data_IF_852194028807
#
_entry.id   IF_852194028807
#
_cell.length_a   1.000
_cell.length_b   1.000
_cell.length_c   1.000
_cell.angle_alpha   90.00
_cell.angle_beta   90.00
_cell.angle_gamma   90.00
#
_symmetry.space_group_name_H-M   'P 1'
#
loop_
_entity.id
_entity.type
_entity.pdbx_description
1 polymer ?
#
# COMPACT_ATOMS: atom_id res chain seq x y z
N UNK A 1 12.96 -34.59 -13.36
CA UNK A 1 14.77 -35.23 -13.03
C UNK A 1 14.83 -35.80 -11.68
N UNK A 2 15.53 -36.73 -11.82
CA UNK A 2 16.05 -37.51 -10.39
C UNK A 2 17.61 -36.76 -10.03
N UNK A 3 17.78 -37.28 -8.74
CA UNK A 3 19.35 -36.54 -8.51
C UNK A 3 20.27 -38.00 -9.46
N UNK A 4 20.42 -38.77 -9.73
CA UNK A 4 20.76 -39.40 -10.74
C UNK A 4 21.42 -38.77 -11.98
N UNK A 5 19.81 -38.71 -12.93
CA UNK A 5 20.10 -38.12 -14.05
C UNK A 5 20.70 -36.10 -13.83
N UNK A 6 20.14 -35.75 -12.49
CA UNK A 6 20.68 -33.91 -12.62
C UNK A 6 22.17 -34.18 -12.40
N UNK A 7 22.80 -35.12 -12.39
CA UNK A 7 24.05 -35.06 -11.70
C UNK A 7 24.65 -35.42 -12.86
N UNK A 8 24.73 -36.47 -13.79
CA UNK A 8 24.64 -36.76 -14.87
C UNK A 8 25.02 -35.84 -16.13
N UNK A 9 23.80 -35.00 -16.02
CA UNK A 9 23.51 -33.99 -17.20
C UNK A 9 24.28 -33.02 -16.88
N UNK A 10 24.79 -32.71 -15.56
CA UNK A 10 25.14 -31.13 -15.29
C UNK A 10 27.07 -31.27 -15.09
N UNK A 11 27.52 -32.76 -14.94
CA UNK A 11 28.39 -32.97 -14.72
C UNK A 11 29.45 -33.36 -16.36
N UNK A 12 28.15 -34.00 -16.97
CA UNK A 12 28.73 -33.68 -18.87
C UNK A 12 28.37 -32.35 -19.38
N UNK A 13 27.71 -31.65 -18.83
CA UNK A 13 28.01 -30.12 -19.53
C UNK A 13 29.14 -29.21 -19.18
N UNK A 14 30.07 -29.40 -17.98
CA UNK A 14 31.15 -29.29 -17.21
C UNK A 14 32.63 -30.19 -17.87
N UNK A 15 32.22 -30.92 -18.49
CA UNK A 15 33.39 -31.66 -18.76
C UNK A 15 34.25 -32.58 -18.33
N UNK A 16 33.41 -32.73 -16.49
CA UNK A 16 34.28 -33.66 -15.70
C UNK A 16 33.85 -34.80 -15.71
N UNK A 17 35.21 -35.36 -15.00
CA UNK A 17 35.29 -36.99 -15.09
C UNK A 17 34.23 -37.46 -13.52
N UNK A 18 34.14 -38.43 -13.20
CA UNK A 18 33.87 -38.81 -11.97
C UNK A 18 35.37 -38.51 -10.53
N UNK A 19 36.08 -38.50 -11.42
CA UNK A 19 37.59 -38.46 -10.45
C UNK A 19 37.30 -37.21 -10.10
N UNK A 20 37.27 -36.33 -11.58
CA UNK A 20 38.19 -34.66 -10.84
C UNK A 20 36.42 -33.78 -10.13
N UNK A 21 35.15 -34.66 -10.17
CA UNK A 21 34.14 -34.63 -9.86
C UNK A 21 34.34 -34.57 -8.20
N UNK A 22 35.39 -35.84 -7.94
CA UNK A 22 35.80 -36.73 -6.45
C UNK A 22 36.26 -35.42 -5.61
N UNK A 23 37.65 -35.38 -6.55
CA UNK A 23 38.91 -34.10 -5.81
C UNK A 23 38.16 -32.78 -5.64
N UNK A 24 37.64 -32.26 -6.29
CA UNK A 24 36.95 -30.84 -6.17
C UNK A 24 35.72 -30.40 -4.65
N UNK A 25 34.87 -32.05 -5.16
CA UNK A 25 33.84 -31.95 -3.98
C UNK A 25 33.97 -32.41 -2.59
N UNK A 26 35.62 -33.36 -2.56
CA UNK A 26 36.02 -33.96 -1.30
C UNK A 26 34.85 -35.42 -1.22
N UNK A 27 34.27 -35.80 -2.10
CA UNK A 27 33.20 -37.01 -2.01
C UNK A 27 33.84 -37.80 -2.71
N UNK A 28 33.86 -39.71 -1.87
CA UNK A 28 34.74 -40.31 -2.95
C UNK A 28 33.75 -40.76 -4.60
N UNK A 29 34.80 -41.43 -5.20
CA UNK A 29 34.01 -41.59 -6.47
C UNK A 29 32.92 -42.76 -6.79
N UNK A 30 33.31 -43.67 -5.59
CA UNK A 30 32.48 -44.60 -5.61
C UNK A 30 31.23 -44.09 -4.64
N UNK A 31 30.79 -43.28 -4.08
CA UNK A 31 29.84 -42.45 -3.52
C UNK A 31 29.16 -41.82 -4.96
N UNK A 32 30.12 -41.41 -5.71
CA UNK A 32 29.42 -40.76 -6.98
C UNK A 32 29.48 -41.02 -7.46
N UNK A 33 29.67 -42.32 -7.82
CA UNK A 33 29.63 -43.71 -9.18
C UNK A 33 27.94 -44.32 -8.64
N UNK A 34 27.76 -44.22 -7.08
CA UNK A 34 26.26 -44.81 -7.17
C UNK A 34 24.88 -44.04 -6.71
N UNK A 35 25.80 -42.67 -6.83
CA UNK A 35 24.54 -41.62 -6.83
C UNK A 35 24.14 -41.38 -8.85
N UNK A 36 25.10 -41.68 -9.21
CA UNK A 36 24.92 -41.36 -10.50
C UNK A 36 23.93 -43.18 -11.20
N UNK A 37 24.72 -43.51 -11.03
CA UNK A 37 23.69 -45.16 -11.63
C UNK A 37 22.23 -45.42 -10.91
N UNK A 38 22.04 -44.39 -9.97
CA UNK A 38 20.53 -44.50 -9.39
C UNK A 38 20.87 -45.41 -8.34
N UNK A 39 21.65 -46.05 -7.86
CA UNK A 39 21.78 -46.79 -6.46
C UNK A 39 21.45 -46.30 -4.86
N UNK A 40 21.80 -44.96 -5.30
CA UNK A 40 21.72 -44.16 -4.22
C UNK A 40 20.79 -43.47 -4.54
N UNK A 41 19.56 -43.52 -4.41
CA UNK A 41 18.30 -42.77 -4.83
C UNK A 41 17.75 -41.37 -4.12
N UNK A 42 18.52 -41.33 -2.80
CA UNK A 42 18.44 -40.14 -1.95
C UNK A 42 19.87 -39.76 -1.14
N UNK A 43 21.20 -38.93 -1.62
CA UNK A 43 22.27 -38.61 -1.19
C UNK A 43 21.51 -37.79 0.24
N UNK A 44 22.46 -37.27 0.86
CA UNK A 44 22.44 -36.83 2.06
C UNK A 44 22.31 -35.08 1.74
N UNK A 45 21.77 -34.65 2.06
CA UNK A 45 21.84 -33.10 1.48
C UNK A 45 22.71 -32.23 1.62
N UNK A 46 23.95 -32.48 2.58
CA UNK A 46 25.32 -32.10 2.85
C UNK A 46 26.18 -32.05 1.89
N UNK A 47 25.89 -33.67 1.39
CA UNK A 47 26.76 -34.24 0.08
C UNK A 47 26.04 -33.87 -1.01
N UNK A 48 24.55 -33.86 -1.50
CA UNK A 48 24.13 -32.97 -2.19
C UNK A 48 24.34 -31.85 -3.05
N UNK A 49 24.25 -31.30 -1.54
CA UNK A 49 24.75 -29.65 -1.77
C UNK A 49 26.45 -28.95 -1.85
N UNK A 50 27.06 -30.22 -2.25
CA UNK A 50 28.52 -30.16 -2.44
C UNK A 50 29.01 -30.16 -3.98
N UNK A 51 27.60 -31.19 -4.41
CA UNK A 51 28.25 -32.01 -5.41
C UNK A 51 27.13 -30.83 -6.42
N UNK A 52 25.98 -29.89 -6.16
CA UNK A 52 25.48 -28.81 -6.82
C UNK A 52 25.97 -28.11 -7.25
N UNK A 53 27.07 -27.39 -5.67
CA UNK A 53 27.42 -26.55 -6.32
C UNK A 53 28.94 -26.24 -7.04
N UNK A 54 29.56 -27.79 -7.07
CA UNK A 54 30.35 -27.94 -7.70
C UNK A 54 30.29 -27.92 -9.35
N UNK A 55 28.56 -28.50 -9.63
CA UNK A 55 28.28 -29.11 -10.61
C UNK A 55 27.66 -27.26 -11.14
N UNK A 56 27.90 -25.99 -10.96
CA UNK A 56 26.84 -25.06 -11.02
C UNK A 56 25.57 -25.16 -11.43
N UNK A 57 24.45 -26.86 -10.03
CA UNK A 57 23.43 -26.66 -10.25
C UNK A 57 22.35 -25.55 -9.46
N UNK A 58 21.33 -24.79 -10.01
CA UNK A 58 20.69 -23.95 -8.58
C UNK A 58 20.13 -23.98 -8.06
N UNK A 59 20.13 -23.24 -6.88
CA UNK A 59 19.93 -24.07 -5.31
C UNK A 59 18.54 -24.30 -5.13
N UNK A 60 17.83 -23.59 -5.74
CA UNK A 60 16.73 -23.97 -6.20
C UNK A 60 15.61 -25.00 -6.71
N UNK A 61 16.84 -25.55 -7.21
CA UNK A 61 17.33 -27.08 -8.11
C UNK A 61 17.41 -28.09 -6.62
N UNK A 62 18.31 -27.76 -5.82
CA UNK A 62 18.65 -28.56 -5.08
C UNK A 62 17.62 -28.71 -4.18
N UNK A 63 16.66 -27.84 -3.67
CA UNK A 63 15.84 -28.31 -2.42
C UNK A 63 14.22 -28.70 -3.37
N UNK A 64 14.48 -28.42 -4.61
CA UNK A 64 12.75 -28.49 -5.35
C UNK A 64 12.97 -30.18 -5.38
N UNK A 65 14.19 -31.27 -5.62
CA UNK A 65 14.66 -32.18 -5.52
C UNK A 65 14.51 -32.88 -4.63
N UNK A 66 14.56 -32.53 -3.18
CA UNK A 66 13.96 -32.83 -2.12
C UNK A 66 13.07 -32.82 -1.58
N UNK A 67 12.29 -32.00 -1.75
CA UNK A 67 10.79 -31.56 -1.76
C UNK A 67 9.87 -32.71 -2.31
N UNK A 68 10.17 -32.69 -3.82
CA UNK A 68 9.95 -34.10 -4.79
C UNK A 68 9.65 -35.25 -4.04
N UNK A 69 10.86 -35.53 -3.09
CA UNK A 69 11.03 -37.06 -1.99
C UNK A 69 10.56 -37.48 -1.23
N UNK A 70 9.98 -35.80 -0.60
CA UNK A 70 10.78 -35.87 0.99
C UNK A 70 8.14 -35.98 1.52
N UNK A 71 7.88 -36.90 2.42
CA UNK A 71 6.86 -36.71 3.13
C UNK A 71 7.33 -36.57 4.26
N UNK A 72 8.36 -36.69 5.15
CA UNK A 72 8.55 -36.45 6.84
C UNK A 72 8.22 -35.00 7.17
N UNK A 73 7.70 -34.80 8.17
CA UNK A 73 7.29 -33.16 8.75
C UNK A 73 8.55 -32.62 8.75
N UNK A 74 9.05 -33.32 9.64
CA UNK A 74 10.68 -32.35 10.02
C UNK A 74 11.73 -31.87 8.73
N UNK A 75 11.67 -33.18 7.55
CA UNK A 75 12.06 -32.61 6.33
C UNK A 75 11.70 -31.87 5.62
N UNK A 76 10.41 -31.64 5.80
CA UNK A 76 9.44 -30.53 4.95
C UNK A 76 9.65 -29.14 5.68
N UNK A 77 9.87 -29.16 6.67
CA UNK A 77 10.13 -28.08 7.69
C UNK A 77 11.71 -27.15 7.13
N UNK A 78 12.72 -28.17 7.54
CA UNK A 78 13.55 -28.11 7.15
C UNK A 78 13.82 -27.59 5.51
N UNK A 79 13.03 -27.75 4.81
CA UNK A 79 13.56 -27.43 3.47
C UNK A 79 12.65 -26.22 3.10
N UNK A 80 11.77 -25.91 4.27
CA UNK A 80 11.07 -24.71 4.01
C UNK A 80 11.91 -24.09 4.60
N UNK A 81 12.60 -23.49 5.62
CA UNK A 81 13.36 -23.11 6.17
C UNK A 81 14.31 -22.69 5.15
N UNK A 82 15.03 -23.62 4.25
CA UNK A 82 16.49 -23.49 3.18
C UNK A 82 15.86 -22.73 2.47
N UNK A 83 14.39 -22.60 1.96
CA UNK A 83 13.59 -21.76 0.61
C UNK A 83 13.64 -20.74 1.18
N UNK A 84 12.83 -20.36 2.36
CA UNK A 84 13.18 -18.95 3.28
C UNK A 84 14.11 -17.84 3.05
N UNK A 85 15.36 -19.08 3.72
CA UNK A 85 16.57 -18.30 3.54
C UNK A 85 17.28 -17.86 2.29
N UNK A 86 16.72 -18.52 1.38
CA UNK A 86 17.02 -18.34 -0.13
C UNK A 86 16.48 -17.33 -0.27
N UNK A 87 15.12 -16.92 -0.19
CA UNK A 87 14.30 -15.91 -0.27
C UNK A 87 13.73 -16.26 -1.92
N UNK A 88 13.50 -17.66 -2.14
CA UNK A 88 13.09 -17.96 -3.54
C UNK A 88 11.44 -18.04 -3.53
N UNK A 89 10.21 -17.63 -3.60
CA UNK A 89 9.05 -17.53 -3.62
C UNK A 89 8.16 -18.74 -4.71
N UNK A 90 8.97 -19.16 -5.00
CA UNK A 90 8.27 -20.45 -5.87
C UNK A 90 8.75 -21.57 -5.19
N UNK A 91 10.01 -21.76 -4.55
CA UNK A 91 10.09 -22.92 -3.86
C UNK A 91 9.46 -22.65 -2.65
N UNK A 92 9.84 -21.83 -1.40
CA UNK A 92 8.68 -21.39 -0.65
C UNK A 92 7.37 -21.79 -0.56
N UNK A 93 6.71 -21.36 -1.84
CA UNK A 93 4.99 -22.36 -2.61
C UNK A 93 5.00 -23.54 -2.37
N UNK A 94 5.78 -24.08 -2.78
CA UNK A 94 6.31 -25.50 -3.31
C UNK A 94 6.31 -26.43 -1.80
N UNK A 95 7.46 -26.20 -0.84
CA UNK A 95 7.87 -26.23 0.33
C UNK A 95 6.77 -26.24 1.14
N UNK A 96 5.79 -24.86 1.30
CA UNK A 96 4.51 -24.78 2.44
C UNK A 96 3.35 -25.65 1.48
N UNK A 97 3.12 -25.44 0.23
CA UNK A 97 2.22 -26.19 0.08
C UNK A 97 2.63 -28.16 0.15
N UNK A 98 3.54 -28.66 0.31
CA UNK A 98 3.86 -29.99 0.84
C UNK A 98 3.76 -30.54 1.85
N UNK A 99 4.32 -29.31 2.72
CA UNK A 99 3.95 -29.01 4.17
C UNK A 99 2.36 -29.31 4.41
N UNK A 100 1.57 -28.77 3.95
CA UNK A 100 -0.03 -28.96 4.34
C UNK A 100 -0.63 -29.85 3.50
N UNK A 101 -0.39 -30.06 2.74
CA UNK A 101 -0.67 -31.47 1.81
C UNK A 101 -0.30 -32.81 2.12
N UNK A 102 0.63 -32.81 3.18
CA UNK A 102 1.31 -34.16 3.99
C UNK A 102 0.47 -34.84 4.87
N UNK A 103 0.10 -36.31 4.74
CA UNK A 103 -0.94 -36.67 5.22
C UNK A 103 0.29 -37.19 6.91
N UNK A 104 1.52 -36.92 7.27
CA UNK A 104 2.51 -37.29 7.71
C UNK A 104 2.66 -36.07 9.16
N UNK A 105 1.36 -34.90 9.21
CA UNK A 105 1.48 -33.98 10.07
C UNK A 105 -0.23 -33.69 9.97
N UNK A 106 -0.28 -33.42 11.32
CA UNK A 106 -1.57 -32.49 11.36
C UNK A 106 -1.49 -31.11 11.52
N UNK A 107 -2.85 -31.00 10.24
CA UNK A 107 -2.96 -29.95 9.42
C UNK A 107 -2.79 -28.71 10.21
N UNK A 108 -3.20 -28.89 11.60
CA UNK A 108 -3.35 -27.75 12.60
C UNK A 108 -1.33 -27.03 12.52
N UNK A 109 -0.88 -28.38 13.15
CA UNK A 109 0.55 -28.19 13.21
C UNK A 109 1.40 -27.73 12.45
N UNK A 110 0.93 -27.69 11.39
CA UNK A 110 1.44 -27.63 9.80
C UNK A 110 1.12 -25.94 9.94
N UNK A 111 -0.16 -25.09 10.08
CA UNK A 111 -0.56 -24.23 9.94
C UNK A 111 0.09 -23.42 11.09
N UNK A 112 0.15 -23.65 12.35
CA UNK A 112 0.77 -23.41 13.71
C UNK A 112 2.71 -22.85 13.08
N UNK A 113 3.29 -23.92 12.44
CA UNK A 113 4.51 -24.16 12.03
C UNK A 113 4.66 -22.87 11.10
N UNK A 114 3.69 -22.92 10.13
CA UNK A 114 3.71 -21.77 9.12
C UNK A 114 3.42 -19.82 9.41
N UNK A 115 2.46 -20.27 10.44
CA UNK A 115 2.19 -18.61 11.38
C UNK A 115 3.36 -18.10 12.05
N UNK A 116 4.34 -19.49 12.31
CA UNK A 116 5.51 -19.06 13.15
C UNK A 116 6.58 -18.70 12.43
N UNK A 117 6.98 -19.62 11.62
CA UNK A 117 7.94 -19.39 10.77
C UNK A 117 7.68 -17.86 9.85
N UNK A 118 6.59 -17.31 9.48
CA UNK A 118 6.01 -16.41 8.60
C UNK A 118 6.46 -14.98 9.49
N UNK A 119 5.94 -14.89 10.64
CA UNK A 119 6.47 -14.21 11.71
C UNK A 119 7.74 -13.93 12.14
N UNK A 120 8.69 -14.79 11.89
CA UNK A 120 10.63 -14.56 12.41
C UNK A 120 10.86 -14.37 11.11
N UNK A 121 10.19 -14.40 9.53
CA UNK A 121 10.57 -13.92 8.74
C UNK A 121 10.73 -12.48 8.36
N UNK A 122 11.69 -11.80 7.29
CA UNK A 122 12.13 -10.71 7.70
C UNK A 122 10.99 -9.89 6.25
N UNK A 123 11.61 -10.63 4.89
CA UNK A 123 11.44 -10.53 3.71
C UNK A 123 9.56 -10.30 3.42
N UNK A 124 9.07 -9.08 3.42
CA UNK A 124 7.99 -9.21 2.80
C UNK A 124 7.10 -9.87 1.88
N UNK A 125 7.88 -10.30 0.50
CA UNK A 125 7.27 -10.94 -0.55
C UNK A 125 7.09 -12.34 0.05
N UNK A 126 8.10 -12.66 0.63
CA UNK A 126 8.05 -14.58 1.05
C UNK A 126 6.69 -14.45 2.39
N UNK A 127 7.07 -13.45 2.98
CA UNK A 127 5.51 -13.05 3.93
C UNK A 127 4.28 -13.89 3.37
N UNK A 128 3.84 -12.68 2.36
CA UNK A 128 2.54 -12.65 1.27
C UNK A 128 2.55 -14.00 1.16
N UNK A 129 3.95 -14.85 0.48
CA UNK A 129 3.61 -15.78 -0.69
C UNK A 129 3.24 -16.79 0.49
N UNK A 130 3.83 -17.33 1.77
CA UNK A 130 3.51 -17.83 2.66
C UNK A 130 1.63 -17.63 3.25
N UNK A 131 2.08 -16.60 3.64
CA UNK A 131 -0.16 -16.09 3.80
C UNK A 131 -0.69 -16.40 3.03
N UNK A 132 -0.37 -16.23 1.58
CA UNK A 132 -1.25 -16.98 0.32
C UNK A 132 -1.69 -18.25 1.02
N UNK A 133 -0.54 -19.40 0.63
CA UNK A 133 -0.30 -20.70 0.57
C UNK A 133 -1.50 -21.46 2.14
N UNK A 134 -1.90 -20.32 3.01
CA UNK A 134 -2.34 -20.63 4.63
C UNK A 134 -4.05 -20.49 4.25
N UNK A 135 -4.11 -18.84 2.89
CA UNK A 135 -5.07 -18.57 2.80
C UNK A 135 -5.67 -20.03 2.15
N UNK A 136 -5.40 -20.35 0.67
CA UNK A 136 -5.77 -20.57 -0.32
C UNK A 136 -6.11 -23.00 0.63
N UNK A 137 -5.03 -23.27 1.95
CA UNK A 137 -5.51 -24.31 2.47
C UNK A 137 -6.87 -24.10 2.88
N UNK A 138 -6.65 -23.17 3.93
CA UNK A 138 -8.02 -23.08 5.10
C UNK A 138 -8.83 -22.57 4.88
N UNK A 139 -9.03 -21.97 3.38
CA UNK A 139 -10.32 -21.81 2.56
C UNK A 139 -11.01 -22.55 2.33
N UNK A 140 -10.36 -23.64 1.59
CA UNK A 140 -10.69 -25.20 1.22
C UNK A 140 -11.03 -26.15 2.05
N UNK A 141 -10.68 -25.39 3.08
CA UNK A 141 -10.98 -26.86 4.17
C UNK A 141 -11.94 -26.09 5.62
N UNK A 142 -12.27 -24.74 5.20
CA UNK A 142 -13.43 -24.60 6.14
C UNK A 142 -12.30 -24.07 7.48
N UNK A 143 -11.28 -23.75 7.51
CA UNK A 143 -10.88 -23.42 9.27
C UNK A 143 -10.75 -21.66 9.22
N UNK A 144 -11.61 -21.19 9.93
CA UNK A 144 -11.43 -19.82 10.22
C UNK A 144 -10.90 -18.97 10.45
N UNK A 145 -10.32 -19.44 11.76
CA UNK A 145 -9.23 -19.36 12.68
C UNK A 145 -8.26 -18.98 12.02
N UNK A 146 -7.62 -19.91 11.25
CA UNK A 146 -6.08 -19.51 10.38
C UNK A 146 -6.44 -18.45 9.34
N UNK A 147 -7.70 -18.58 8.96
CA UNK A 147 -7.83 -17.88 7.39
C UNK A 147 -8.12 -16.78 7.87
N UNK A 148 -8.59 -16.26 8.98
CA UNK A 148 -8.83 -14.41 9.66
C UNK A 148 -7.17 -13.93 9.77
N UNK A 149 -6.27 -14.60 10.50
CA UNK A 149 -4.74 -14.44 11.03
C UNK A 149 -4.11 -14.11 9.77
N UNK A 150 -4.42 -15.42 8.89
CA UNK A 150 -3.65 -14.88 7.16
C UNK A 150 -4.21 -13.89 6.54
N UNK A 151 -5.09 -13.76 6.58
CA UNK A 151 -5.79 -12.96 5.99
C UNK A 151 -5.56 -10.99 6.53
N UNK A 152 -5.44 -11.04 7.94
CA UNK A 152 -5.02 -9.77 8.60
C UNK A 152 -4.06 -9.37 8.44
N UNK A 153 -2.73 -10.39 8.75
CA UNK A 153 -1.58 -9.91 8.62
C UNK A 153 -0.89 -9.74 7.56
N UNK A 154 -1.54 -10.19 6.06
CA UNK A 154 -1.52 -10.32 4.48
C UNK A 154 -1.91 -8.66 4.55
N UNK A 155 -2.67 -8.35 4.83
CA UNK A 155 -3.48 -7.02 4.48
C UNK A 155 -2.45 -5.72 5.55
N UNK A 156 -2.18 -6.45 6.74
CA UNK A 156 -1.03 -5.11 7.05
C UNK A 156 0.27 -4.99 6.14
N UNK A 157 0.47 -6.08 5.63
CA UNK A 157 1.89 -5.37 4.75
C UNK A 157 1.64 -4.91 3.59
N UNK A 158 0.52 -5.57 2.61
CA UNK A 158 -0.24 -4.87 0.87
C UNK A 158 -0.49 -3.48 1.72
N UNK A 159 -0.87 -2.98 2.73
CA UNK A 159 -1.59 -1.97 2.94
C UNK A 159 -0.54 -0.62 2.70
N UNK A 160 0.44 -0.96 2.96
CA UNK A 160 1.92 0.11 2.77
C UNK A 160 2.30 -0.08 0.94
N UNK A 161 1.98 -0.95 -0.04
CA UNK A 161 2.29 -0.44 -1.28
C UNK A 161 0.63 0.42 -1.80
N UNK A 162 1.39 1.72 -1.89
CA UNK A 162 0.14 2.76 -2.41
C UNK A 162 0.23 2.85 -3.65
N UNK A 163 0.85 2.28 -4.88
CA UNK A 163 0.50 1.79 -5.98
C UNK A 163 -0.87 1.10 -6.31
N UNK A 164 -1.26 0.36 -5.22
CA UNK A 164 -1.92 -0.51 -5.45
C UNK A 164 -3.30 0.00 -4.26
N UNK A 165 -3.72 0.75 -3.78
CA UNK A 165 -4.39 1.02 -2.00
C UNK A 165 -5.74 0.49 -2.09
N UNK A 166 -6.72 0.99 -4.04
CA UNK A 166 -7.79 0.47 -4.31
C UNK A 166 -7.55 -1.18 -4.18
N UNK A 167 -6.57 -1.87 -5.03
CA UNK A 167 -6.55 -3.53 -5.16
C UNK A 167 -6.49 -3.68 -3.22
N UNK A 168 -5.70 -3.58 -2.76
CA UNK A 168 -5.27 -3.61 -1.32
C UNK A 168 -6.59 -3.67 -0.46
N UNK A 169 -7.58 -2.72 -0.39
CA UNK A 169 -8.66 -2.25 -0.03
C UNK A 169 -9.54 -3.29 -0.48
N UNK A 170 -9.75 -3.20 -1.58
CA UNK A 170 -11.26 -4.42 -1.65
C UNK A 170 -10.86 -5.45 -1.08
N UNK A 171 -9.45 -6.10 -1.78
CA UNK A 171 -8.54 -7.51 -0.99
C UNK A 171 -9.09 -7.81 0.51
N UNK A 172 -8.51 -6.66 1.01
CA UNK A 172 -8.48 -6.69 2.75
C UNK A 172 -9.81 -6.71 3.69
N UNK A 173 -11.26 -6.27 2.26
CA UNK A 173 -12.41 -6.27 2.87
C UNK A 173 -12.93 -8.02 3.39
N UNK A 174 -12.59 -9.28 2.46
CA UNK A 174 -12.37 -10.29 2.51
C UNK A 174 -12.24 -10.59 4.36
N UNK A 175 -11.21 -10.03 4.73
CA UNK A 175 -11.18 -10.19 6.55
C UNK A 175 -12.68 -9.90 7.30
N UNK A 176 -13.14 -9.43 6.71
CA UNK A 176 -14.70 -8.87 7.81
C UNK A 176 -15.75 -10.26 7.87
N UNK A 177 -15.27 -10.95 6.62
CA UNK A 177 -16.35 -12.09 7.34
C UNK A 177 -15.72 -13.02 7.95
N UNK A 178 -14.49 -13.02 8.60
CA UNK A 178 -13.68 -13.96 9.14
C UNK A 178 -13.52 -12.97 10.48
N UNK A 179 -13.63 -11.80 10.43
CA UNK A 179 -13.34 -11.44 11.66
C UNK A 179 -13.41 -11.50 13.27
N UNK A 180 -14.96 -11.79 13.45
CA UNK A 180 -15.06 -12.80 14.71
C UNK A 180 -14.29 -13.66 15.60
N UNK A 181 -13.29 -14.40 14.55
CA UNK A 181 -11.40 -15.47 15.06
C UNK A 181 -10.89 -14.72 15.25
N UNK A 182 -11.15 -13.30 14.95
CA UNK A 182 -9.73 -12.65 15.55
C UNK A 182 -9.25 -12.46 17.28
N UNK A 183 -8.82 -11.96 17.79
CA UNK A 183 -8.88 -11.47 19.50
C UNK A 183 -9.52 -9.95 19.01
N UNK A 184 -10.12 -9.63 20.47
CA UNK A 184 -10.46 -7.81 20.02
C UNK A 184 -9.84 -7.08 19.71
N UNK A 185 -8.78 -7.32 20.21
CA UNK A 185 -7.66 -5.95 20.07
C UNK A 185 -7.25 -6.46 18.42
N UNK A 186 -6.82 -7.43 17.98
CA UNK A 186 -6.74 -7.71 16.80
C UNK A 186 -7.58 -7.01 15.68
N UNK A 187 -9.27 -6.80 15.87
CA UNK A 187 -10.41 -6.99 15.75
C UNK A 187 -10.28 -5.53 15.32
N UNK A 188 -10.39 -4.76 16.45
CA UNK A 188 -10.34 -3.26 16.67
C UNK A 188 -9.10 -2.72 15.83
N UNK A 189 -8.27 -3.20 15.25
CA UNK A 189 -7.12 -2.49 14.74
C UNK A 189 -7.53 -2.84 13.22
N UNK A 190 -8.00 -4.41 12.82
CA UNK A 190 -8.66 -4.32 11.28
C UNK A 190 -9.50 -3.26 10.61
N UNK A 191 -10.50 -3.10 12.28
CA UNK A 191 -11.58 -2.06 11.70
C UNK A 191 -10.74 -0.66 11.33
N UNK A 192 -10.14 -0.32 12.44
CA UNK A 192 -9.21 0.79 12.27
C UNK A 192 -8.64 0.88 10.93
N UNK A 193 -7.42 0.33 10.62
CA UNK A 193 -6.96 0.53 9.63
C UNK A 193 -7.69 0.29 8.13
N UNK A 194 -8.64 -0.54 8.17
CA UNK A 194 -9.68 -0.63 7.00
C UNK A 194 -10.01 0.79 6.99
N UNK A 195 -10.57 1.38 8.39
CA UNK A 195 -11.85 2.86 8.43
C UNK A 195 -10.89 4.28 7.44
N UNK A 196 -9.42 3.71 7.95
CA UNK A 196 -8.39 4.96 7.46
C UNK A 196 -7.96 4.66 5.70
N UNK A 197 -7.95 3.85 5.66
CA UNK A 197 -7.42 3.39 4.13
C UNK A 197 -8.75 3.60 3.66
N UNK A 198 -10.05 3.17 3.54
CA UNK A 198 -11.60 3.97 3.11
C UNK A 198 -11.22 5.43 3.14
N UNK A 199 -11.08 5.99 4.23
CA UNK A 199 -11.03 7.18 4.13
C UNK A 199 -10.33 7.95 3.30
N UNK A 200 -8.67 6.82 2.96
CA UNK A 200 -7.54 7.50 1.92
C UNK A 200 -8.36 7.58 0.50
N UNK A 201 -9.37 6.79 0.70
CA UNK A 201 -9.71 5.94 -1.03
C UNK A 201 -10.89 7.28 -1.22
N UNK A 202 -10.99 8.23 -0.24
CA UNK A 202 -12.26 8.95 -0.05
C UNK A 202 -13.59 8.24 0.03
N UNK A 203 -13.78 6.91 0.27
CA UNK A 203 -14.76 5.87 1.05
C UNK A 203 -15.62 6.09 2.27
N UNK A 204 -16.06 7.68 2.18
CA UNK A 204 -16.65 8.06 3.38
C UNK A 204 -17.40 7.44 4.26
N UNK A 205 -18.26 6.43 3.88
CA UNK A 205 -19.82 5.55 3.72
C UNK A 205 -18.70 4.61 4.72
N UNK A 206 -18.17 3.46 3.92
CA UNK A 206 -17.11 2.38 4.28
C UNK A 206 -16.30 3.13 5.70
N UNK A 207 -15.16 4.55 5.41
CA UNK A 207 -14.46 4.68 6.94
C UNK A 207 -15.63 5.01 8.13
N UNK A 208 -16.40 5.80 8.02
CA UNK A 208 -17.52 5.64 9.02
C UNK A 208 -17.64 4.45 10.00
N UNK A 209 -18.46 3.63 8.87
CA UNK A 209 -18.91 2.05 9.73
C UNK A 209 -17.76 1.45 10.25
N UNK A 210 -16.51 1.29 9.64
CA UNK A 210 -15.39 0.39 10.07
C UNK A 210 -14.92 1.06 11.14
N UNK A 211 -14.76 1.98 11.56
CA UNK A 211 -13.91 3.05 12.47
C UNK A 211 -15.19 3.29 13.79
N UNK A 212 -16.49 3.38 13.34
CA UNK A 212 -17.19 3.28 14.18
C UNK A 212 -17.51 1.66 15.05
N UNK A 213 -17.45 0.66 14.31
CA UNK A 213 -17.11 -1.01 14.71
C UNK A 213 -15.86 -0.85 15.55
N UNK A 214 -14.52 -0.46 15.33
CA UNK A 214 -13.34 -0.18 16.13
C UNK A 214 -13.69 0.16 17.26
N UNK A 215 -14.55 1.81 17.62
CA UNK A 215 -14.65 2.11 18.46
C UNK A 215 -15.92 1.77 19.93
N UNK A 216 -16.49 0.90 19.18
CA UNK A 216 -17.69 0.28 19.89
C UNK A 216 -16.86 -0.88 20.43
N UNK A 217 -15.77 -1.62 20.01
CA UNK A 217 -14.85 -2.90 20.24
C UNK A 217 -13.71 -2.54 21.49
N UNK A 218 -13.53 -1.22 20.64
CA UNK A 218 -12.22 -1.01 21.82
C UNK A 218 -12.60 -0.46 23.41
N UNK A 219 -11.59 -1.10 24.37
CA UNK A 219 -11.86 -0.27 25.84
C UNK A 219 -10.71 0.34 26.16
N UNK A 220 -9.57 0.46 25.30
CA UNK A 220 -8.84 1.38 25.94
C UNK A 220 -8.56 2.91 24.76
N UNK A 221 -8.28 3.30 25.34
CA UNK A 221 -8.16 4.95 24.52
C UNK A 221 -6.58 4.75 23.87
N UNK A 222 -6.29 4.76 22.36
CA UNK A 222 -4.94 5.01 22.16
C UNK A 222 -5.45 5.79 20.64
N UNK A 223 -3.89 6.08 19.84
CA UNK A 223 -3.74 7.02 18.91
C UNK A 223 -4.43 6.80 17.51
N UNK A 224 -4.78 5.18 17.60
CA UNK A 224 -5.49 4.47 16.30
C UNK A 224 -6.72 5.06 16.59
N UNK A 225 -7.23 5.19 17.95
CA UNK A 225 -8.60 5.62 17.94
C UNK A 225 -8.98 7.08 17.69
N UNK A 226 -8.05 7.99 18.16
CA UNK A 226 -7.99 9.33 17.80
C UNK A 226 -7.81 9.94 16.59
N UNK A 227 -7.10 9.04 15.76
CA UNK A 227 -6.93 8.93 14.07
C UNK A 227 -8.38 8.87 13.40
N UNK A 228 -8.90 6.94 13.87
CA UNK A 228 -10.43 6.96 13.44
C UNK A 228 -11.58 7.99 13.83
N UNK A 229 -11.16 8.47 15.24
CA UNK A 229 -12.00 9.56 15.30
C UNK A 229 -12.07 11.00 13.82
N UNK A 230 -10.65 11.21 13.96
CA UNK A 230 -10.53 12.65 13.19
C UNK A 230 -10.87 12.09 11.54
N UNK A 231 -10.50 10.47 11.34
CA UNK A 231 -10.92 9.89 9.92
C UNK A 231 -13.01 10.08 9.90
N UNK A 232 -13.36 9.87 10.90
CA UNK A 232 -14.82 9.50 10.72
C UNK A 232 -15.27 11.29 10.79
N UNK A 233 -14.43 12.50 11.75
CA UNK A 233 -14.66 14.10 11.56
C UNK A 233 -14.66 14.46 9.95
N UNK A 234 -13.53 13.98 9.36
CA UNK A 234 -13.42 14.60 8.11
C UNK A 234 -14.58 14.00 7.28
N UNK A 235 -14.58 12.62 7.35
CA UNK A 235 -15.81 11.78 6.23
C UNK A 235 -17.31 12.66 6.36
N UNK A 236 -17.67 13.04 7.43
CA UNK A 236 -18.88 13.57 7.78
C UNK A 236 -18.60 15.07 6.93
N UNK A 237 -17.50 15.79 7.10
CA UNK A 237 -17.38 17.05 6.63
C UNK A 237 -17.52 17.25 5.06
N UNK A 238 -16.60 16.03 4.25
CA UNK A 238 -17.00 15.65 2.86
C UNK A 238 -17.85 15.51 2.32
N UNK A 239 -18.86 14.83 3.05
CA UNK A 239 -20.34 14.57 2.89
C UNK A 239 -21.13 15.32 3.12
N UNK A 240 -20.78 17.03 3.94
CA UNK A 240 -21.80 18.31 4.05
C UNK A 240 -22.37 17.73 5.05
N UNK A 241 -22.22 16.45 6.06
CA UNK A 241 -22.96 16.80 7.57
C UNK A 241 -22.50 17.09 9.29
N UNK A 242 -22.72 18.37 8.61
CA UNK A 242 -21.64 19.53 9.53
C UNK A 242 -22.39 18.83 11.26
N UNK A 243 -23.69 18.23 11.44
CA UNK A 243 -23.89 18.07 12.57
C UNK A 243 -23.11 16.59 13.16
N UNK A 244 -23.21 15.56 12.22
CA UNK A 244 -22.74 14.66 12.46
C UNK A 244 -21.19 15.02 12.77
N UNK A 245 -20.48 15.50 11.93
CA UNK A 245 -19.22 16.29 11.82
C UNK A 245 -18.83 16.88 13.25
N UNK A 246 -19.78 17.48 14.13
CA UNK A 246 -19.66 18.37 15.37
C UNK A 246 -19.29 17.33 15.93
N UNK A 247 -20.64 16.43 16.34
CA UNK A 247 -20.46 15.76 17.29
C UNK A 247 -19.11 14.58 17.36
N UNK A 248 -18.51 14.40 16.30
CA UNK A 248 -17.33 13.57 16.51
C UNK A 248 -16.23 14.33 16.61
N UNK A 249 -16.20 15.02 16.16
CA UNK A 249 -15.26 16.41 16.30
C UNK A 249 -15.09 16.40 18.21
N UNK A 250 -16.08 16.86 19.04
CA UNK A 250 -16.27 16.74 20.72
C UNK A 250 -15.97 15.37 21.21
N UNK A 251 -15.83 14.34 20.41
CA UNK A 251 -15.29 13.43 21.10
C UNK A 251 -14.18 12.84 20.97
N UNK A 252 -13.18 13.48 19.93
CA UNK A 252 -11.73 13.89 19.22
C UNK A 252 -11.26 14.90 20.61
N UNK A 253 -11.68 15.67 20.93
CA UNK A 253 -11.40 16.62 21.81
C UNK A 253 -11.35 16.54 23.02
N UNK A 254 -12.31 15.63 23.24
CA UNK A 254 -12.01 14.71 24.46
C UNK A 254 -11.02 13.58 25.20
N UNK A 255 -10.25 12.82 23.82
CA UNK A 255 -9.18 12.63 23.39
C UNK A 255 -7.39 12.73 24.02
N UNK A 256 -6.94 12.50 25.09
CA UNK A 256 -5.95 12.49 25.04
C UNK A 256 -5.01 12.39 24.50
N UNK A 257 -4.85 12.24 23.06
CA UNK A 257 -4.70 12.13 21.74
C UNK A 257 -4.55 13.82 21.06
N UNK A 258 -5.86 14.23 21.32
CA UNK A 258 -6.20 15.77 20.59
C UNK A 258 -5.00 16.45 20.30
N UNK A 259 -4.71 17.04 19.36
CA UNK A 259 -4.14 18.12 18.74
C UNK A 259 -4.69 19.03 18.95
N UNK A 260 -4.04 20.24 19.10
CA UNK A 260 -4.97 21.57 19.37
C UNK A 260 -5.29 22.27 17.84
N UNK A 261 -3.94 22.24 17.35
CA UNK A 261 -4.11 22.50 15.76
C UNK A 261 -5.40 21.75 15.18
N UNK A 262 -5.39 20.91 15.12
CA UNK A 262 -6.42 19.72 14.14
C UNK A 262 -7.79 20.10 14.42
N UNK A 263 -8.08 20.35 16.06
CA UNK A 263 -9.19 20.81 15.66
C UNK A 263 -10.00 22.27 15.97
N UNK A 264 -8.77 22.92 15.86
CA UNK A 264 -8.91 24.64 14.89
C UNK A 264 -8.90 24.41 13.74
N UNK A 265 -8.52 23.78 12.80
CA UNK A 265 -9.02 23.72 11.56
C UNK A 265 -10.23 22.93 11.02
N UNK A 266 -10.53 21.92 12.03
CA UNK A 266 -11.24 21.07 11.52
C UNK A 266 -12.62 22.20 12.09
N UNK A 267 -12.80 22.69 13.29
CA UNK A 267 -13.69 23.90 13.75
C UNK A 267 -13.79 25.02 12.35
N UNK A 268 -12.85 25.23 11.74
CA UNK A 268 -13.25 26.25 10.71
C UNK A 268 -13.40 25.80 9.40
N UNK A 269 -13.11 24.55 9.11
CA UNK A 269 -14.05 23.71 8.24
C UNK A 269 -15.28 23.67 8.19
N UNK A 270 -15.75 23.55 9.48
CA UNK A 270 -17.10 23.34 9.98
C UNK A 270 -17.90 25.06 10.22
N UNK A 271 -17.01 25.71 10.12
CA UNK A 271 -17.92 27.40 9.98
C UNK A 271 -18.42 27.64 8.45
N UNK A 272 -16.89 27.01 7.69
CA UNK A 272 -17.13 27.40 6.21
C UNK A 272 -18.39 26.68 5.65
N UNK A 273 -18.77 25.23 6.12
CA UNK A 273 -19.77 24.39 5.84
C UNK A 273 -21.04 24.75 6.21
N UNK A 274 -20.84 25.80 7.46
CA UNK A 274 -22.38 26.27 7.32
C UNK A 274 -22.52 27.81 7.16
N UNK A 275 -21.82 28.36 6.87
CA UNK A 275 -21.53 29.54 5.25
C UNK A 275 -21.11 30.63 6.56
N UNK A 276 -20.09 30.22 7.50
CA UNK A 276 -19.92 31.50 8.62
C UNK A 276 -18.70 31.88 8.49
N UNK A 277 -18.58 32.13 7.19
CA UNK A 277 -17.21 32.53 5.99
C UNK A 277 -16.08 33.34 7.13
N UNK A 278 -16.64 34.40 7.71
CA UNK A 278 -16.06 35.37 8.30
C UNK A 278 -15.27 34.37 9.73
N UNK A 279 -15.71 33.81 10.32
CA UNK A 279 -15.32 32.78 11.27
C UNK A 279 -14.41 32.20 10.94
N UNK A 280 -14.50 31.10 9.81
CA UNK A 280 -13.56 29.70 8.86
C UNK A 280 -12.35 30.51 8.77
N UNK A 281 -12.65 32.03 7.66
CA UNK A 281 -11.52 32.53 7.20
C UNK A 281 -10.02 33.11 8.21
N UNK A 282 -11.09 33.48 9.35
CA UNK A 282 -9.95 34.33 10.58
C UNK A 282 -9.73 32.45 11.45
N UNK A 283 -10.34 31.49 11.40
CA UNK A 283 -10.05 30.21 11.96
C UNK A 283 -8.85 29.88 11.26
N UNK A 284 -8.76 29.74 10.00
CA UNK A 284 -7.79 29.19 8.71
C UNK A 284 -6.49 30.06 8.53
N UNK A 285 -6.42 31.16 8.39
CA UNK A 285 -5.40 31.93 8.93
C UNK A 285 -4.92 32.20 9.70
N UNK A 286 -5.27 32.12 10.90
CA UNK A 286 -4.78 31.71 12.42
C UNK A 286 -4.00 30.06 12.07
N UNK A 287 -4.75 29.22 11.46
CA UNK A 287 -3.97 28.37 11.04
C UNK A 287 -3.00 28.09 10.31
N UNK A 288 -3.24 28.71 9.28
CA UNK A 288 -1.75 28.99 8.33
C UNK A 288 -0.64 29.32 8.97
N UNK A 289 -0.77 30.32 9.86
CA UNK A 289 0.25 31.23 10.18
C UNK A 289 1.10 30.28 11.25
N UNK A 290 0.49 29.29 11.67
CA UNK A 290 0.99 28.47 13.57
C UNK A 290 1.64 27.06 12.54
N UNK A 291 0.78 26.84 11.35
CA UNK A 291 1.22 25.76 10.55
C UNK A 291 2.44 25.29 10.48
N UNK A 292 2.77 24.18 10.23
CA UNK A 292 3.89 23.85 9.98
C UNK A 292 3.71 23.47 7.98
N UNK A 293 5.08 23.51 7.39
CA UNK A 293 5.33 23.78 6.03
C UNK A 293 4.68 22.64 4.85
N UNK A 294 4.07 21.58 5.71
CA UNK A 294 3.75 20.41 5.47
C UNK A 294 1.73 20.58 5.27
N UNK A 295 0.86 21.33 6.40
CA UNK A 295 0.15 21.21 6.67
C UNK A 295 -0.61 22.49 5.51
N UNK A 296 0.32 23.49 5.40
CA UNK A 296 -0.27 25.12 5.16
C UNK A 296 -0.47 24.74 3.76
N UNK A 297 -0.72 24.18 2.76
CA UNK A 297 -1.51 23.79 0.78
C UNK A 297 -2.40 23.47 1.21
N UNK A 298 -2.95 22.53 2.45
CA UNK A 298 -4.45 21.97 2.61
C UNK A 298 -5.33 23.41 3.22
N UNK A 299 -4.62 24.07 4.08
CA UNK A 299 -5.39 25.09 4.67
C UNK A 299 -5.76 26.38 3.81
N UNK A 300 -4.71 26.39 2.90
CA UNK A 300 -4.30 27.86 1.83
C UNK A 300 -5.86 27.55 0.66
N UNK A 301 -5.98 26.06 0.65
CA UNK A 301 -7.13 25.63 -0.37
C UNK A 301 -8.20 25.57 0.25
N UNK A 302 -8.17 25.36 1.75
CA UNK A 302 -9.82 25.54 2.22
C UNK A 302 -9.93 27.34 2.52
N UNK A 303 -8.96 27.92 2.67
CA UNK A 303 -9.05 29.59 2.40
C UNK A 303 -9.44 30.29 0.84
N UNK A 304 -8.94 29.57 -0.30
CA UNK A 304 -9.47 30.22 -1.23
C UNK A 304 -10.92 29.41 -1.54
N UNK A 305 -10.91 28.76 -0.76
CA UNK A 305 -12.50 28.47 -0.99
C UNK A 305 -13.72 28.93 -0.37
N UNK A 306 -13.35 29.86 0.66
CA UNK A 306 -13.96 30.39 1.57
C UNK A 306 -14.14 31.70 1.05
N UNK A 307 -12.72 32.38 0.47
CA UNK A 307 -12.75 33.61 -0.08
C UNK A 307 -13.48 33.87 -1.33
N UNK A 308 -13.48 32.93 -2.20
CA UNK A 308 -14.13 32.33 -3.51
C UNK A 308 -15.84 32.20 -3.15
N UNK A 309 -16.20 31.62 -1.94
CA UNK A 309 -17.82 31.60 -1.65
C UNK A 309 -17.96 33.05 -1.32
N UNK A 310 -17.74 33.88 -0.57
CA UNK A 310 -17.58 35.20 -0.69
C UNK A 310 -17.48 36.66 -1.53
N UNK A 311 -17.13 35.96 -3.10
CA UNK A 311 -16.24 37.01 -3.71
C UNK A 311 -15.48 37.98 -3.31
N UNK A 312 -14.48 37.28 -2.50
CA UNK A 312 -13.54 38.45 -2.09
C UNK A 312 -12.16 38.20 -2.63
N UNK A 313 -12.18 39.24 -3.80
CA UNK A 313 -11.42 39.23 -4.79
C UNK A 313 -9.93 39.34 -4.29
N UNK A 314 -9.80 40.65 -2.80
CA UNK A 314 -9.18 40.63 -2.50
C UNK A 314 -8.02 39.86 -1.48
N UNK A 315 -8.69 38.99 -0.68
CA UNK A 315 -8.44 37.99 0.20
C UNK A 315 -7.76 37.12 -0.64
N UNK A 316 -8.13 36.64 -2.16
CA UNK A 316 -7.79 36.08 -3.43
C UNK A 316 -6.42 36.14 -3.73
N UNK A 317 -6.10 37.24 -3.98
CA UNK A 317 -5.46 38.12 -4.62
C UNK A 317 -3.75 37.77 -3.46
N UNK A 318 -4.35 38.18 -2.30
CA UNK A 318 -3.48 38.66 -1.45
C UNK A 318 -3.21 37.02 -0.86
N UNK A 319 -3.83 35.84 -1.09
CA UNK A 319 -3.46 34.39 -1.01
C UNK A 319 -2.24 34.34 -2.39
N UNK A 320 -2.50 34.54 -3.49
CA UNK A 320 -1.40 34.25 -4.40
C UNK A 320 -0.18 35.09 -4.40
N UNK A 321 -0.75 36.54 -3.88
CA UNK A 321 0.89 36.83 -3.20
C UNK A 321 2.33 36.01 -2.55
N UNK A 322 1.57 35.40 -1.55
CA UNK A 322 1.81 34.69 -0.69
C UNK A 322 2.36 33.03 -0.95
N UNK A 323 2.21 32.87 -1.84
CA UNK A 323 2.23 31.14 -2.34
C UNK A 323 3.33 30.72 -2.04
N UNK A 324 4.75 31.52 -2.53
CA UNK A 324 6.17 31.18 -1.64
C UNK A 324 6.17 30.37 -0.23
N UNK A 325 5.22 30.63 0.45
CA UNK A 325 5.36 30.26 1.72
C UNK A 325 4.64 29.46 2.18
N UNK A 326 3.09 28.83 1.53
CA UNK A 326 2.74 27.60 1.75
C UNK A 326 3.09 26.46 0.89
N UNK A 327 3.19 26.76 -0.29
CA UNK A 327 3.48 25.79 -1.64
C UNK A 327 4.91 24.94 -0.96
N UNK A 328 4.58 23.36 -0.93
CA UNK A 328 5.63 22.48 -0.70
C UNK A 328 6.67 22.92 -1.10
N UNK A 329 7.90 22.75 -0.87
CA UNK A 329 9.26 22.45 -1.21
C UNK A 329 9.50 21.04 -2.19
N UNK A 330 8.94 19.95 -1.33
CA UNK A 330 9.21 18.97 -1.78
C UNK A 330 7.96 18.57 -2.12
N UNK A 331 7.24 17.67 -3.38
CA UNK A 331 6.32 16.86 -3.60
C UNK A 331 6.59 15.66 -3.83
N UNK A 332 6.89 15.24 -2.51
CA UNK A 332 7.24 13.41 -1.44
C UNK A 332 6.08 12.81 -1.43
N UNK A 333 4.92 13.51 -1.46
CA UNK A 333 3.70 12.68 -0.59
C UNK A 333 2.46 12.68 -1.69
N UNK A 334 2.19 11.35 -2.15
CA UNK A 334 0.37 11.70 -2.82
C UNK A 334 -0.42 12.76 -2.40
N UNK A 335 -0.54 12.76 -0.72
CA UNK A 335 -1.40 14.14 -0.52
C UNK A 335 -1.05 15.13 -0.51
N UNK A 336 0.21 15.29 -0.76
CA UNK A 336 1.01 16.90 -1.20
C UNK A 336 0.56 17.32 -2.25
N UNK A 337 0.79 16.05 -3.28
CA UNK A 337 0.37 16.25 -4.52
C UNK A 337 -1.11 16.64 -4.89
N UNK A 338 -2.20 15.85 -4.17
CA UNK A 338 -3.19 16.13 -4.62
C UNK A 338 -3.84 17.41 -3.75
N UNK A 339 -3.15 17.90 -2.75
CA UNK A 339 -3.86 19.53 -2.22
C UNK A 339 -2.77 20.43 -3.20
N UNK A 340 -1.89 20.59 -3.60
CA UNK A 340 -1.49 21.12 -4.58
C UNK A 340 -2.36 21.06 -6.00
N UNK A 341 -2.69 20.24 -6.43
CA UNK A 341 -3.46 20.03 -7.87
C UNK A 341 -4.68 20.55 -7.06
N UNK A 342 -5.31 20.74 -6.14
CA UNK A 342 -6.63 20.88 -6.21
C UNK A 342 -6.59 22.81 -5.73
N UNK A 343 -5.26 22.80 -5.18
CA UNK A 343 -5.08 24.62 -4.87
C UNK A 343 -5.06 25.16 -6.43
N UNK A 344 -4.36 24.63 -7.09
CA UNK A 344 -3.94 25.01 -8.82
C UNK A 344 -5.35 24.61 -9.74
N UNK A 345 -6.40 23.71 -9.51
CA UNK A 345 -7.60 23.81 -10.03
C UNK A 345 -8.26 24.79 -9.54
N UNK A 346 -8.29 25.35 -8.58
CA UNK A 346 -9.54 26.60 -8.15
C UNK A 346 -8.70 27.58 -8.24
N UNK A 347 -7.67 27.99 -8.39
CA UNK A 347 -6.67 29.03 -8.69
C UNK A 347 -7.04 29.30 -10.55
N UNK A 348 -6.96 28.14 -11.10
CA UNK A 348 -7.10 28.24 -12.69
C UNK A 348 -8.79 28.57 -12.95
N UNK A 349 -9.29 28.27 -12.25
CA UNK A 349 -10.81 28.66 -12.41
C UNK A 349 -11.34 29.90 -12.39
N UNK A 350 -10.56 30.76 -11.00
CA UNK A 350 -10.90 31.67 -10.66
C UNK A 350 -10.20 33.09 -11.64
N UNK A 351 -8.82 32.74 -11.58
CA UNK A 351 -8.27 32.82 -13.43
C UNK A 351 -9.10 33.47 -14.34
N UNK A 352 -9.74 32.49 -14.77
CA UNK A 352 -10.41 32.27 -16.40
C UNK A 352 -11.85 33.11 -16.02
N UNK A 353 -12.62 32.80 -14.97
CA UNK A 353 -13.71 34.18 -14.35
C UNK A 353 -12.92 35.28 -14.87
N UNK A 354 -11.82 35.80 -14.47
CA UNK A 354 -11.51 36.96 -13.92
C UNK A 354 -10.41 37.74 -15.77
N UNK A 355 -10.23 36.58 -16.43
CA UNK A 355 -10.31 36.87 -17.88
C UNK A 355 -8.72 36.69 -18.35
N UNK A 356 -8.05 35.90 -17.10
CA UNK A 356 -6.56 35.92 -17.07
C UNK A 356 -6.41 34.60 -17.83
N UNK A 357 -6.37 34.50 -19.06
CA UNK A 357 -6.81 32.89 -19.95
C UNK A 357 -5.27 32.13 -19.90
N UNK A 358 -4.36 33.17 -19.99
CA UNK A 358 -3.07 31.95 -19.60
C UNK A 358 -2.58 31.59 -18.27
N UNK A 359 -2.62 32.34 -17.50
CA UNK A 359 -2.15 32.12 -15.93
C UNK A 359 -3.29 31.30 -15.35
N UNK A 360 -4.52 31.21 -16.11
CA UNK A 360 -5.99 30.27 -15.50
C UNK A 360 -5.53 28.78 -16.58
N UNK A 361 -5.31 28.74 -17.77
CA UNK A 361 -4.50 27.93 -17.98
C UNK A 361 -3.28 26.89 -17.87
N UNK A 362 -2.83 27.33 -17.84
CA UNK A 362 -1.62 26.94 -16.82
C UNK A 362 -1.77 26.39 -15.62
N UNK A 363 -1.96 27.47 -15.04
CA UNK A 363 -2.63 26.81 -13.47
C UNK A 363 -3.65 25.52 -13.50
N UNK A 364 -4.60 25.57 -14.35
CA UNK A 364 -5.05 24.37 -14.47
C UNK A 364 -4.07 22.98 -15.31
N UNK A 365 -3.44 22.96 -16.22
CA UNK A 365 -2.26 22.09 -16.61
C UNK A 365 -1.25 21.39 -15.26
N UNK A 366 -0.99 22.75 -14.71
CA UNK A 366 -0.19 21.97 -13.16
C UNK A 366 -1.07 21.14 -12.46
N UNK A 367 -2.74 21.32 -12.27
CA UNK A 367 -3.27 20.82 -11.14
C UNK A 367 -3.69 19.29 -11.99
N UNK A 368 -3.78 19.09 -13.68
CA UNK A 368 -4.41 18.28 -14.14
C UNK A 368 -2.55 17.13 -13.78
N UNK A 369 -1.28 17.94 -14.31
CA UNK A 369 -0.07 16.82 -14.52
C UNK A 369 0.14 16.43 -12.76
N UNK A 370 -0.25 17.23 -11.70
CA UNK A 370 -0.23 16.24 -10.54
C UNK A 370 -1.30 15.18 -10.02
N UNK A 371 -2.50 15.67 -10.38
CA UNK A 371 -3.57 14.62 -10.45
C UNK A 371 -3.02 13.20 -10.98
N UNK A 372 -2.37 13.50 -12.37
CA UNK A 372 -1.77 12.31 -13.26
C UNK A 372 -0.93 11.60 -12.81
N UNK A 373 0.11 12.09 -12.32
CA UNK A 373 1.21 11.61 -11.00
C UNK A 373 0.69 10.86 -9.63
N UNK A 374 -0.57 10.88 -9.49
CA UNK A 374 -0.98 10.41 -8.30
C UNK A 374 -1.96 9.41 -8.86
N UNK A 375 -2.80 8.73 -10.24
CA UNK A 375 -3.41 8.41 -10.78
C UNK A 375 -4.68 8.72 -10.45
N UNK A 376 -5.20 10.08 -10.13
CA UNK A 376 -6.32 9.94 -10.11
C UNK A 376 -7.44 10.69 -11.41
N UNK A 377 -7.55 9.56 -12.26
CA UNK A 377 -7.85 10.04 -13.38
C UNK A 377 -9.47 10.32 -13.08
N UNK A 378 -9.93 10.41 -12.40
CA UNK A 378 -11.60 11.33 -12.15
C UNK A 378 -10.79 12.71 -11.98
N UNK A 379 -10.17 13.16 -10.98
CA UNK A 379 -10.17 15.01 -10.99
C UNK A 379 -8.92 15.11 -12.25
N UNK A 380 -8.28 14.17 -13.21
CA UNK A 380 -7.91 14.37 -14.24
C UNK A 380 -8.51 15.07 -15.67
N UNK A 381 -9.65 13.71 -15.63
CA UNK A 381 -11.11 14.29 -16.64
C UNK A 381 -11.92 15.51 -16.47
N UNK A 382 -11.94 15.77 -14.83
CA UNK A 382 -12.84 17.27 -14.73
C UNK A 382 -11.46 18.04 -15.18
N UNK A 383 -10.47 18.46 -14.80
CA UNK A 383 -9.89 19.84 -15.09
C UNK A 383 -9.72 19.34 -16.55
N UNK A 384 -9.47 18.31 -17.98
CA UNK A 384 -9.95 18.07 -19.03
C UNK A 384 -11.35 18.61 -19.50
N UNK A 385 -12.25 18.28 -19.15
CA UNK A 385 -13.74 19.40 -19.00
C UNK A 385 -13.08 20.84 -18.83
N UNK A 386 -13.25 21.31 -17.93
CA UNK A 386 -12.61 22.78 -17.69
C UNK A 386 -11.87 23.30 -18.57
N UNK A 387 -10.91 22.85 -18.88
CA UNK A 387 -10.11 23.39 -20.04
C UNK A 387 -10.67 23.38 -21.98
N UNK A 388 -11.67 22.11 -21.60
CA UNK A 388 -12.39 22.39 -22.96
C UNK A 388 -14.09 23.03 -22.69
N UNK A 389 -14.32 23.48 -21.84
CA UNK A 389 -15.47 24.16 -21.59
C UNK A 389 -15.31 25.66 -21.77
N UNK A 390 -14.19 26.31 -21.43
CA UNK A 390 -13.12 27.54 -21.79
C UNK A 390 -13.09 27.77 -23.59
N UNK A 391 -12.04 26.63 -23.73
CA UNK A 391 -12.54 26.91 -24.91
C UNK A 391 -13.73 26.94 -26.34
N UNK A 392 -14.74 26.47 -25.89
CA UNK A 392 -15.86 26.36 -26.17
C UNK A 392 -16.80 27.96 -25.97
N UNK A 393 -16.76 27.93 -24.57
CA UNK A 393 -16.98 29.62 -24.36
C UNK A 393 -16.71 30.70 -24.40
N UNK A 394 -15.32 30.77 -24.93
CA UNK A 394 -14.53 32.45 -24.41
C UNK A 394 -13.87 32.50 -25.70
N UNK A 395 -14.13 31.87 -26.81
CA UNK A 395 -13.44 31.91 -27.91
C UNK A 395 -12.30 31.99 -28.34
N UNK A 396 -11.20 31.75 -27.06
CA UNK A 396 -10.26 31.90 -26.79
C UNK A 396 -9.50 30.58 -27.38
N UNK A 397 -8.40 30.42 -28.27
CA UNK A 397 -8.16 29.15 -28.64
C UNK A 397 -7.00 28.73 -28.00
N UNK A 398 -7.17 27.23 -27.98
CA UNK A 398 -6.18 26.21 -27.36
C UNK A 398 -5.27 26.28 -28.46
N UNK A 399 -3.96 26.38 -28.23
CA UNK A 399 -2.86 26.69 -28.83
C UNK A 399 -2.19 25.36 -29.69
N UNK A 400 -1.49 25.04 -30.32
CA UNK A 400 -1.06 23.61 -30.65
C UNK A 400 -0.20 23.36 -29.30
N UNK A 401 0.42 24.09 -28.62
CA UNK A 401 1.16 24.06 -27.66
C UNK A 401 0.62 23.02 -26.33
N UNK A 402 -0.88 23.91 -26.10
CA UNK A 402 -1.69 23.02 -25.07
C UNK A 402 -2.26 21.72 -25.55
N UNK A 403 -2.48 21.77 -27.01
CA UNK A 403 -2.67 20.19 -27.33
C UNK A 403 -1.73 19.26 -27.53
N UNK A 404 -0.54 19.69 -27.68
CA UNK A 404 0.39 18.45 -27.03
C UNK A 404 0.77 18.75 -25.73
N UNK A 405 0.47 19.63 -24.81
CA UNK A 405 0.64 19.19 -23.39
C UNK A 405 -0.61 18.26 -23.04
N UNK A 406 -1.72 18.34 -23.49
CA UNK A 406 -3.17 17.43 -23.92
C UNK A 406 -2.60 16.11 -24.30
N UNK A 407 -2.03 16.23 -25.03
CA UNK A 407 -1.93 14.40 -26.02
C UNK A 407 -0.35 13.67 -24.80
N UNK A 408 0.51 15.11 -24.09
CA UNK A 408 1.38 13.96 -23.66
C UNK A 408 1.02 13.35 -22.38
N UNK A 409 0.18 14.44 -21.77
CA UNK A 409 -0.65 13.73 -20.62
C UNK A 409 -1.42 12.60 -20.63
N UNK A 410 -1.92 12.60 -21.93
CA UNK A 410 -2.79 11.79 -22.35
C UNK A 410 -2.18 9.98 -22.41
N UNK A 411 -1.07 10.17 -23.24
CA UNK A 411 -0.10 8.82 -23.91
C UNK A 411 1.13 8.70 -22.98
N UNK A 412 1.46 9.17 -22.31
CA UNK A 412 2.99 8.81 -21.40
C UNK A 412 2.15 7.62 -20.84
N UNK A 413 2.41 6.55 -20.73
CA UNK A 413 1.78 5.23 -20.00
C UNK A 413 3.21 5.14 -18.55
N UNK A 414 2.79 5.87 -17.48
CA UNK A 414 3.45 5.33 -16.25
C UNK A 414 5.38 4.96 -16.17
N UNK A 415 5.98 6.22 -16.07
CA UNK A 415 7.18 5.79 -15.86
C UNK A 415 7.69 6.74 -15.07
N UNK A 416 7.23 6.15 -13.63
CA UNK A 416 7.21 7.01 -12.13
C UNK A 416 7.85 5.53 -11.33
N UNK A 417 8.94 5.02 -11.69
CA UNK A 417 8.54 4.06 -10.26
C UNK A 417 10.51 4.55 -10.49
N UNK A 418 10.58 4.22 -8.76
CA UNK A 418 11.72 4.31 -8.22
C UNK A 418 11.92 6.65 -7.93
N UNK A 419 11.60 6.47 -6.46
CA UNK A 419 12.87 6.71 -5.42
C UNK A 419 12.66 6.83 -4.05
N UNK A 420 10.51 7.34 -3.84
CA UNK A 420 10.34 7.55 -2.27
C UNK A 420 10.31 6.41 -1.42
N UNK A 421 10.92 5.49 -1.32
CA UNK A 421 10.57 4.39 -0.32
C UNK A 421 11.61 4.28 0.63
N UNK A 422 12.57 5.19 0.99
CA UNK A 422 13.38 5.20 2.47
C UNK A 422 12.66 6.83 3.10
N UNK A 423 11.95 7.07 3.77
CA UNK A 423 12.06 7.57 5.07
C UNK A 423 10.22 8.08 5.51
N UNK A 424 9.92 7.01 6.10
CA UNK A 424 9.09 7.62 6.76
C UNK A 424 8.50 5.69 8.38
N UNK A 425 9.25 5.94 8.84
CA UNK A 425 9.29 5.17 9.87
C UNK A 425 8.76 6.00 11.09
#
# INVERSE_FOLDING_TARGET
MSFSESMKAHRYRANLSLQELSERTGISRSVLARIESGETKRPGFTTWKKIASELDIPYERVIALYLDISERADVLKFLLAEAIAYTDRHIVRKAARKLLESTKINTFFALDYLLQVTRETEDEEIKITIYDMIIDCTKKQGIPFYQAKALLERYFIERYDFSRMEETYRRGKELLSYIEYLTVSERVNAYYRLGLQAYALKYYDDCIHLCRQGISGDSEENELMASALLAITNSYINMGDAILAELYLKKYEKSGYAKANHIRYLRAQLHAQKGEYDEAIAGLELCLSEAESETRIAIATDLLECYASIEDVEGMKGLFERESHFLPLEMNTPKKLEHVAMYMKRKGVYLLEQGMFREGMDSLFESLSHYRQIGAYSSVSECVGLIMAEHLNYGEKLSPEDMEKLSILWHSKSSLKTTQRRQMV
#
